data_IF_139925592968
#
_entry.id   IF_139925592968
#
_cell.length_a   1.000
_cell.length_b   1.000
_cell.length_c   1.000
_cell.angle_alpha   90.00
_cell.angle_beta   90.00
_cell.angle_gamma   90.00
#
_symmetry.space_group_name_H-M   'P 1'
#
loop_
_entity.id
_entity.type
_entity.pdbx_description
1 polymer ?
#
# COMPACT_ATOMS: atom_id res chain seq x y z
N UNK A 1 -36.17 7.94 51.02
CA UNK A 1 -36.62 8.21 49.92
C UNK A 1 -36.34 9.67 49.23
N UNK A 2 -35.69 9.34 48.18
CA UNK A 2 -35.00 10.92 47.11
C UNK A 2 -36.15 10.94 46.24
N UNK A 3 -36.14 12.60 46.12
CA UNK A 3 -37.40 13.36 45.81
C UNK A 3 -36.85 12.93 43.93
N UNK A 4 -38.20 12.75 43.32
CA UNK A 4 -38.35 12.95 41.99
C UNK A 4 -36.96 13.95 40.99
N UNK A 5 -36.87 14.99 41.51
CA UNK A 5 -36.36 16.28 40.73
C UNK A 5 -34.61 15.53 41.12
N UNK A 6 -34.09 14.97 41.87
CA UNK A 6 -33.67 14.31 42.21
C UNK A 6 -32.57 13.11 41.40
N UNK A 7 -33.66 12.44 41.41
CA UNK A 7 -33.62 11.21 40.51
C UNK A 7 -33.56 11.71 39.11
N UNK A 8 -33.80 12.68 38.62
CA UNK A 8 -33.93 13.33 37.24
C UNK A 8 -32.64 14.19 36.86
N UNK A 9 -32.07 14.40 38.44
CA UNK A 9 -30.84 15.18 38.13
C UNK A 9 -29.56 14.36 37.75
N UNK A 10 -29.28 13.38 38.34
CA UNK A 10 -28.71 12.14 38.36
C UNK A 10 -28.74 11.40 37.38
N UNK A 11 -29.75 11.22 36.57
CA UNK A 11 -30.17 10.37 35.39
C UNK A 11 -29.31 11.47 34.73
N UNK A 12 -29.28 12.29 34.57
CA UNK A 12 -28.76 13.41 33.51
C UNK A 12 -27.46 13.68 33.55
N UNK A 13 -26.93 13.34 34.86
CA UNK A 13 -25.37 13.64 35.18
C UNK A 13 -24.71 12.25 34.59
N UNK A 14 -25.56 11.37 34.82
CA UNK A 14 -24.82 9.87 34.40
C UNK A 14 -24.95 9.88 32.28
N UNK A 15 -25.77 10.07 32.00
CA UNK A 15 -26.52 10.63 30.69
C UNK A 15 -25.25 11.53 30.18
N UNK A 16 -24.60 12.94 30.42
CA UNK A 16 -23.39 13.67 30.13
C UNK A 16 -22.12 12.82 30.29
N UNK A 17 -21.87 12.23 31.50
CA UNK A 17 -21.12 11.76 31.58
C UNK A 17 -20.61 10.18 30.64
N UNK A 18 -21.39 9.50 30.39
CA UNK A 18 -21.54 8.46 29.30
C UNK A 18 -21.00 9.41 27.62
N UNK A 19 -21.72 10.18 27.17
CA UNK A 19 -21.70 10.78 26.41
C UNK A 19 -20.67 11.75 25.95
N UNK A 20 -19.75 11.96 26.71
CA UNK A 20 -18.66 12.73 27.03
C UNK A 20 -17.29 11.42 27.09
N UNK A 21 -17.85 10.52 27.42
CA UNK A 21 -16.59 9.67 27.75
C UNK A 21 -16.46 8.52 26.00
N UNK A 22 -17.44 8.54 25.41
CA UNK A 22 -17.80 7.42 23.84
C UNK A 22 -17.60 9.09 23.16
N UNK A 23 -17.48 10.49 23.23
CA UNK A 23 -17.21 11.09 22.64
C UNK A 23 -15.41 10.95 22.32
N UNK A 24 -14.89 10.89 23.50
CA UNK A 24 -13.57 11.15 24.13
C UNK A 24 -12.52 9.65 23.58
N UNK A 25 -12.90 8.40 23.21
CA UNK A 25 -12.83 7.31 22.58
C UNK A 25 -12.60 7.25 21.66
N UNK A 26 -13.70 7.68 20.88
CA UNK A 26 -14.19 7.49 19.27
C UNK A 26 -12.94 8.37 18.79
N UNK A 27 -12.70 9.30 19.53
CA UNK A 27 -11.06 11.01 19.15
C UNK A 27 -10.14 9.57 19.24
N UNK A 28 -9.68 9.04 20.54
CA UNK A 28 -8.56 8.56 20.16
C UNK A 28 -8.53 7.24 19.55
N UNK A 29 -9.38 6.44 19.05
CA UNK A 29 -9.51 5.26 17.40
C UNK A 29 -9.41 5.94 17.11
N UNK A 30 -9.94 7.01 16.01
CA UNK A 30 -9.72 7.67 15.01
C UNK A 30 -8.43 8.66 14.65
N UNK A 31 -7.88 8.70 15.79
CA UNK A 31 -6.18 9.30 16.00
C UNK A 31 -5.04 8.20 15.97
N UNK A 32 -5.98 7.33 16.48
CA UNK A 32 -4.61 6.24 16.52
C UNK A 32 -5.19 5.63 14.68
N UNK A 33 -5.96 5.31 14.49
CA UNK A 33 -6.29 4.99 13.00
C UNK A 33 -5.34 5.74 12.15
N UNK A 34 -5.63 6.73 12.08
CA UNK A 34 -4.75 8.46 11.48
C UNK A 34 -3.19 7.61 11.49
N UNK A 35 -2.83 7.28 13.03
CA UNK A 35 -1.48 7.28 13.06
C UNK A 35 -0.77 5.63 12.39
N UNK A 36 -1.89 5.21 12.27
CA UNK A 36 -1.23 3.85 11.82
C UNK A 36 -1.48 3.81 10.10
N UNK A 37 -2.56 4.62 9.27
CA UNK A 37 -2.44 4.61 7.85
C UNK A 37 -0.99 5.58 7.65
N UNK A 38 -0.94 6.48 8.38
CA UNK A 38 0.45 7.29 8.32
C UNK A 38 1.47 6.51 8.92
N UNK A 39 1.52 5.74 9.44
CA UNK A 39 2.99 4.63 9.78
C UNK A 39 2.81 3.96 8.55
N UNK A 40 1.85 3.02 7.97
CA UNK A 40 1.73 2.08 6.81
C UNK A 40 2.41 3.22 5.47
N UNK A 41 1.79 4.38 5.41
CA UNK A 41 2.59 5.12 3.94
C UNK A 41 3.96 5.33 4.39
N UNK A 42 4.29 5.90 5.45
CA UNK A 42 5.75 5.81 5.36
C UNK A 42 6.82 4.98 5.54
N UNK A 43 5.91 4.03 5.72
CA UNK A 43 6.76 2.10 5.53
C UNK A 43 6.95 1.96 4.34
N UNK A 44 6.02 2.03 3.60
CA UNK A 44 5.65 1.92 1.89
C UNK A 44 7.12 3.46 1.12
N UNK A 45 7.17 4.16 2.04
CA UNK A 45 8.35 5.27 1.05
C UNK A 45 9.87 5.42 1.76
N UNK A 46 9.73 4.55 3.30
CA UNK A 46 11.07 4.91 3.75
C UNK A 46 11.78 3.49 3.89
N UNK A 47 10.83 2.15 3.31
CA UNK A 47 12.13 1.32 2.80
C UNK A 47 12.72 0.98 1.53
N UNK A 48 13.21 2.16 1.03
CA UNK A 48 13.95 2.62 -0.21
C UNK A 48 15.29 2.99 0.54
N UNK A 49 15.71 2.26 1.80
CA UNK A 49 17.39 2.29 2.32
C UNK A 49 17.94 1.14 1.37
N UNK A 50 18.07 1.55 0.81
CA UNK A 50 18.94 0.49 -0.17
C UNK A 50 20.34 0.32 0.81
N UNK A 51 20.25 -0.94 1.12
CA UNK A 51 21.69 -1.37 1.98
C UNK A 51 21.38 -1.82 3.15
N UNK A 52 20.33 -2.63 3.58
CA UNK A 52 20.16 -4.03 4.82
C UNK A 52 21.51 -4.32 5.10
N UNK A 53 21.77 -5.08 6.36
CA UNK A 53 22.97 -5.89 6.57
C UNK A 53 22.84 -6.90 5.20
N UNK A 54 24.52 -7.02 5.14
CA UNK A 54 24.62 -8.15 3.57
C UNK A 54 23.95 -9.60 4.23
N UNK A 55 22.99 -9.81 4.39
CA UNK A 55 22.65 -11.09 4.23
C UNK A 55 23.07 -11.80 3.28
N UNK A 56 23.66 -12.91 4.10
CA UNK A 56 24.33 -13.90 3.27
C UNK A 56 23.76 -14.20 1.42
N UNK A 57 24.12 -13.79 0.72
CA UNK A 57 23.76 -14.13 -0.73
C UNK A 57 23.81 -15.69 -1.00
N UNK A 58 23.14 -16.21 -0.65
CA UNK A 58 22.81 -18.05 -0.49
C UNK A 58 21.76 -18.52 -1.71
N UNK A 59 22.39 -19.04 -2.93
CA UNK A 59 21.38 -19.23 -4.25
C UNK A 59 20.20 -20.04 -4.39
N UNK A 60 20.68 -21.08 -3.05
CA UNK A 60 18.95 -21.89 -2.89
C UNK A 60 18.31 -20.84 -2.25
N UNK A 61 18.43 -20.03 -1.06
CA UNK A 61 17.71 -19.08 -0.50
C UNK A 61 16.74 -18.14 -1.36
N UNK A 62 17.15 -17.51 -2.64
CA UNK A 62 17.33 -16.49 -3.89
C UNK A 62 16.04 -17.49 -4.83
N UNK A 63 16.60 -18.52 -4.93
CA UNK A 63 15.92 -19.69 -5.96
C UNK A 63 14.51 -19.76 -5.10
N UNK A 64 14.28 -19.78 -4.17
CA UNK A 64 13.25 -20.38 -3.29
C UNK A 64 12.60 -19.19 -2.78
N UNK A 65 12.02 -17.92 -3.11
CA UNK A 65 11.57 -17.08 -2.74
C UNK A 65 9.90 -17.31 -2.32
N UNK A 66 9.51 -17.77 -1.25
CA UNK A 66 7.74 -17.18 -1.08
C UNK A 66 6.96 -16.43 -2.00
N UNK A 67 7.17 -15.64 -2.23
CA UNK A 67 6.85 -14.69 -2.87
C UNK A 67 7.59 -13.68 -4.27
N UNK A 68 7.92 -14.62 -4.87
CA UNK A 68 8.74 -13.86 -6.27
C UNK A 68 8.11 -13.00 -6.62
N UNK A 69 7.09 -12.42 -6.48
CA UNK A 69 6.41 -11.32 -7.46
C UNK A 69 6.19 -9.89 -6.67
N UNK A 70 6.26 -9.99 -5.51
CA UNK A 70 6.39 -9.11 -4.23
C UNK A 70 7.83 -8.59 -4.22
N UNK A 71 9.15 -9.20 -4.55
CA UNK A 71 10.00 -9.29 -4.51
C UNK A 71 10.50 -8.61 -6.65
N UNK A 72 10.15 -9.58 -7.32
CA UNK A 72 10.11 -8.37 -8.37
C UNK A 72 10.17 -6.87 -8.53
N UNK A 73 8.61 -6.46 -7.76
CA UNK A 73 8.10 -5.35 -7.63
C UNK A 73 8.79 -4.27 -7.09
N UNK A 74 9.98 -4.63 -5.58
CA UNK A 74 10.89 -4.34 -5.39
C UNK A 74 11.80 -3.45 -6.44
N UNK A 75 12.35 -4.48 -7.44
CA UNK A 75 13.42 -3.99 -8.25
C UNK A 75 12.11 -3.29 -9.38
N UNK A 76 11.13 -3.29 -9.46
CA UNK A 76 10.54 -2.70 -10.61
C UNK A 76 10.05 -1.43 -10.10
N UNK A 77 9.81 -0.78 -8.73
CA UNK A 77 9.97 0.42 -8.02
C UNK A 77 11.10 1.92 -8.60
N UNK A 78 12.31 0.95 -8.40
CA UNK A 78 13.35 2.27 -8.86
C UNK A 78 13.07 2.39 -10.32
N UNK A 79 12.97 1.06 -11.46
CA UNK A 79 13.46 1.59 -12.70
C UNK A 79 11.64 2.41 -13.42
N UNK A 80 10.92 2.24 -12.44
CA UNK A 80 9.69 3.14 -12.78
C UNK A 80 9.94 4.57 -12.50
N UNK A 81 10.58 4.88 -11.32
CA UNK A 81 10.84 5.86 -11.24
C UNK A 81 11.79 6.78 -11.59
N UNK A 82 13.23 6.06 -11.81
CA UNK A 82 14.32 6.67 -12.64
C UNK A 82 14.39 5.98 -14.38
N UNK A 83 14.38 5.59 -14.21
CA UNK A 83 14.44 5.32 -16.12
C UNK A 83 12.53 4.41 -16.86
N UNK A 84 11.50 5.48 -16.77
CA UNK A 84 10.24 5.25 -17.29
C UNK A 84 10.58 5.64 -18.57
N UNK A 85 11.25 6.95 -19.23
CA UNK A 85 11.43 6.79 -20.70
C UNK A 85 11.61 5.33 -21.05
N UNK A 86 12.67 4.36 -20.69
CA UNK A 86 12.24 3.12 -21.60
C UNK A 86 11.48 2.23 -21.58
N UNK A 87 11.10 1.29 -22.58
CA UNK A 87 10.04 0.95 -23.34
C UNK A 87 10.39 -0.40 -22.11
N UNK A 88 10.84 -1.22 -22.11
CA UNK A 88 11.33 -2.55 -21.09
C UNK A 88 10.93 -2.43 -19.85
N UNK A 89 11.30 -0.91 -19.22
CA UNK A 89 10.80 -1.04 -17.74
C UNK A 89 9.36 -1.22 -17.73
N UNK A 90 8.67 -0.34 -18.69
CA UNK A 90 6.99 -1.18 -18.59
C UNK A 90 6.67 -2.39 -18.86
N UNK A 91 7.47 -3.04 -19.82
CA UNK A 91 6.71 -4.42 -20.58
C UNK A 91 7.36 -5.08 -19.39
N UNK A 92 8.48 -5.33 -18.40
CA UNK A 92 8.25 -5.24 -17.16
C UNK A 92 7.14 -5.78 -16.27
N UNK A 93 6.73 -4.48 -15.91
CA UNK A 93 5.41 -3.72 -15.46
C UNK A 93 4.35 -4.85 -15.68
N UNK A 94 4.57 -4.79 -16.94
CA UNK A 94 3.27 -5.80 -17.09
C UNK A 94 3.38 -6.94 -17.29
N UNK A 95 4.61 -7.59 -17.53
CA UNK A 95 4.47 -9.44 -16.99
C UNK A 95 4.26 -9.53 -15.66
N UNK A 96 4.98 -8.42 -14.93
CA UNK A 96 4.65 -8.62 -13.39
C UNK A 96 3.04 -8.50 -12.96
N UNK A 97 2.54 -7.91 -13.07
CA UNK A 97 1.38 -7.20 -12.79
C UNK A 97 0.20 -8.00 -13.73
N UNK A 98 0.39 -8.48 -14.86
CA UNK A 98 -0.50 -9.48 -15.16
C UNK A 98 -0.19 -10.67 -14.35
N UNK A 99 1.11 -11.45 -13.61
CA UNK A 99 1.03 -12.38 -13.09
C UNK A 99 0.46 -12.48 -11.97
N UNK A 100 0.10 -10.90 -11.34
CA UNK A 100 -0.30 -10.59 -9.78
C UNK A 100 -1.73 -10.23 -10.57
N UNK A 101 -2.28 -10.38 -11.17
CA UNK A 101 -3.78 -10.33 -11.52
C UNK A 101 -4.22 -8.80 -11.31
N UNK A 102 -2.86 -7.96 -11.31
CA UNK A 102 -3.28 -6.55 -11.01
C UNK A 102 -3.28 -5.71 -12.03
N UNK A 103 -4.93 -5.99 -12.80
CA UNK A 103 -5.23 -5.59 -14.45
C UNK A 103 -4.96 -4.37 -14.82
N UNK A 104 -5.69 -3.26 -13.42
CA UNK A 104 -5.19 -2.05 -13.81
C UNK A 104 -3.97 -1.30 -14.10
N UNK A 105 -3.38 -1.77 -13.01
CA UNK A 105 -1.32 -1.58 -13.21
C UNK A 105 -0.89 -2.30 -14.60
N UNK A 106 -1.10 -3.65 -14.71
CA UNK A 106 -0.76 -3.98 -16.40
C UNK A 106 -1.52 -2.97 -17.63
N UNK A 107 -2.71 -2.26 -17.61
CA UNK A 107 -3.30 -2.09 -18.57
C UNK A 107 -2.53 -0.63 -18.42
N UNK A 108 -2.51 0.05 -17.74
CA UNK A 108 -1.24 1.68 -17.49
C UNK A 108 0.23 1.52 -18.05
N UNK A 109 0.75 -0.04 -17.62
CA UNK A 109 2.07 -0.37 -18.31
C UNK A 109 2.15 -0.47 -19.84
N UNK A 110 0.91 -1.18 -20.56
CA UNK A 110 1.31 -1.26 -22.09
C UNK A 110 0.73 0.01 -22.22
N UNK A 111 -0.18 0.95 -22.08
CA UNK A 111 -0.68 2.12 -22.29
C UNK A 111 0.77 3.34 -22.61
N UNK A 112 1.44 3.14 -21.27
CA UNK A 112 2.83 3.71 -20.82
C UNK A 112 4.02 3.11 -22.35
N UNK A 113 4.22 1.85 -22.30
CA UNK A 113 4.90 1.20 -23.35
C UNK A 113 4.34 1.60 -25.17
N UNK A 114 3.00 2.01 -25.15
CA UNK A 114 2.90 2.74 -26.31
C UNK A 114 3.50 3.72 -26.47
N UNK A 115 2.92 4.66 -25.60
CA UNK A 115 3.82 6.22 -25.83
C UNK A 115 4.69 5.86 -26.28
N UNK A 116 5.81 5.10 -25.62
CA UNK A 116 7.38 5.27 -25.89
C UNK A 116 7.58 4.52 -27.41
N UNK A 117 6.88 3.54 -27.36
CA UNK A 117 7.59 2.97 -28.68
C UNK A 117 6.28 1.86 -29.46
N UNK A 118 5.54 2.50 -30.15
CA UNK A 118 4.02 1.70 -30.50
C UNK A 118 4.60 0.61 -31.55
N UNK A 119 5.60 0.23 -32.14
CA UNK A 119 5.90 -0.38 -33.15
C UNK A 119 6.68 -1.65 -32.54
N UNK A 120 7.04 -1.43 -31.75
CA UNK A 120 7.66 -2.54 -30.58
C UNK A 120 7.57 -4.29 -30.45
N UNK A 121 8.11 -4.86 -30.94
CA UNK A 121 7.20 -6.39 -31.29
C UNK A 121 6.86 -6.69 -29.86
N UNK A 122 7.28 -6.92 -28.79
CA UNK A 122 6.92 -7.62 -27.78
C UNK A 122 5.91 -7.17 -27.20
N UNK A 123 5.47 -5.48 -27.08
CA UNK A 123 4.15 -4.90 -27.21
C UNK A 123 3.33 -5.39 -27.89
N UNK A 124 3.48 -5.67 -29.10
CA UNK A 124 1.83 -6.32 -29.71
C UNK A 124 1.59 -7.57 -28.83
N UNK A 125 2.76 -8.77 -28.58
CA UNK A 125 2.48 -9.71 -27.99
C UNK A 125 1.41 -9.51 -25.98
N UNK A 126 1.71 -8.22 -25.94
CA UNK A 126 1.26 -7.50 -24.19
C UNK A 126 -0.33 -7.71 -25.03
N UNK A 127 -0.96 -7.17 -25.93
CA UNK A 127 -2.17 -6.80 -26.44
C UNK A 127 -2.86 -7.64 -27.13
N UNK A 128 -2.20 -8.25 -27.62
CA UNK A 128 -3.34 -10.05 -27.75
C UNK A 128 -3.95 -10.25 -26.57
#
# INVERSE_FOLDING_TARGET
NMSDKELKKLRNKQRRAQKKAQLEEEKKNAEKEKQQRNQKKKKDDDDEEIGGPKEELIPEKLAKVEAPLEEAIKFLTPLKNLVKNKIETHLFAFEIYFRKEKFLLMLQSVKRAFAIDSSHPWLHECMI
#
